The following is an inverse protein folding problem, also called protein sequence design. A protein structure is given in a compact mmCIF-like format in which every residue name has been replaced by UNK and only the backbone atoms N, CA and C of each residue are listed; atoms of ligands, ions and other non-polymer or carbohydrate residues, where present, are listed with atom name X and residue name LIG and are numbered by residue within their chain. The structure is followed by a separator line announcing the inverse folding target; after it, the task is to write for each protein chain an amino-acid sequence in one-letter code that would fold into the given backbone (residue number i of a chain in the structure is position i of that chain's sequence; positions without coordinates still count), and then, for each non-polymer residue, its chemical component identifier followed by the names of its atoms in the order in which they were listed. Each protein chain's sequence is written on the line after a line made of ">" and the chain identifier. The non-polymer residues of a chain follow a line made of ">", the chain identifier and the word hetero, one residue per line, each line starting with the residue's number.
data_IF_850076044195
#
_entry.id   IF_850076044195
#
_cell.length_a   1.000
_cell.length_b   1.000
_cell.length_c   1.000
_cell.angle_alpha   90.00
_cell.angle_beta   90.00
_cell.angle_gamma   90.00
#
_symmetry.space_group_name_H-M   'P 1'
#
loop_
_entity.id
_entity.type
_entity.pdbx_description
1 polymer ?
#
# COMPACT_ATOMS: atom_id res chain seq x y z
N UNK A 1 10.31 8.67 3.10
CA UNK A 1 10.74 6.95 3.35
C UNK A 1 9.92 6.04 2.92
N UNK A 2 10.95 4.87 2.50
CA UNK A 2 9.53 3.71 1.72
C UNK A 2 10.28 2.71 2.93
N UNK A 3 9.13 2.21 3.73
CA UNK A 3 9.52 0.30 4.32
C UNK A 3 8.56 -0.42 3.12
N UNK A 4 9.43 -1.86 3.13
CA UNK A 4 9.32 -2.83 2.70
C UNK A 4 9.20 -4.05 3.51
N UNK A 5 7.95 -4.94 4.15
CA UNK A 5 7.63 -5.51 5.08
C UNK A 5 7.36 -6.88 4.15
N UNK A 6 8.12 -7.51 4.16
CA UNK A 6 8.80 -9.24 3.95
C UNK A 6 9.04 -9.91 4.92
N UNK A 7 8.76 -10.01 6.23
CA UNK A 7 8.33 -10.78 7.18
C UNK A 7 7.76 -12.02 6.89
N UNK A 8 7.68 -13.24 7.20
CA UNK A 8 7.47 -14.41 7.19
C UNK A 8 6.42 -14.08 8.14
N UNK A 9 5.07 -13.23 8.33
CA UNK A 9 4.05 -13.65 9.19
C UNK A 9 2.89 -13.43 8.61
N UNK A 10 1.93 -13.39 8.89
CA UNK A 10 0.54 -13.44 8.26
C UNK A 10 0.10 -11.91 7.98
N UNK A 11 -0.86 -11.97 6.59
CA UNK A 11 -0.74 -10.43 5.93
C UNK A 11 -1.62 -9.52 6.94
N UNK A 12 -2.39 -10.10 8.06
CA UNK A 12 -3.16 -9.02 9.00
C UNK A 12 -2.79 -8.78 9.66
N UNK A 13 -1.21 -9.60 10.44
CA UNK A 13 -0.50 -9.35 11.66
C UNK A 13 0.27 -7.72 10.58
N UNK A 14 0.80 -7.79 10.04
CA UNK A 14 1.34 -6.86 8.92
C UNK A 14 0.53 -5.52 8.99
N UNK A 15 -1.00 -5.75 8.43
CA UNK A 15 -1.30 -4.70 8.45
C UNK A 15 -1.97 -4.04 9.56
N UNK A 16 -1.99 -4.65 10.74
CA UNK A 16 -2.06 -4.22 11.65
C UNK A 16 -1.10 -3.24 12.57
N UNK A 17 -0.30 -3.64 11.82
CA UNK A 17 1.19 -3.10 12.25
C UNK A 17 1.57 -1.78 11.48
N UNK A 18 1.25 -2.05 10.15
CA UNK A 18 1.43 -0.64 9.46
C UNK A 18 0.72 0.59 9.88
N UNK A 19 -0.84 0.13 10.45
CA UNK A 19 -2.08 0.74 10.78
C UNK A 19 -1.79 1.22 12.09
N UNK A 20 -1.24 0.93 12.89
CA UNK A 20 -0.42 1.20 14.04
C UNK A 20 0.88 1.78 14.64
N UNK A 21 2.06 1.68 13.40
CA UNK A 21 2.93 2.48 12.98
C UNK A 21 2.07 3.73 12.55
N UNK A 22 1.45 3.73 11.62
CA UNK A 22 0.42 5.25 11.26
C UNK A 22 1.24 5.82 9.44
N UNK A 23 0.95 4.58 9.09
CA UNK A 23 2.10 4.82 7.50
C UNK A 23 0.66 5.46 6.74
N UNK A 24 0.98 6.57 6.09
CA UNK A 24 -0.47 7.58 5.40
C UNK A 24 -0.65 6.47 4.13
N UNK A 25 0.17 5.88 3.49
CA UNK A 25 -0.53 5.11 2.35
C UNK A 25 0.11 3.69 2.51
N UNK A 26 -0.49 2.37 2.04
CA UNK A 26 0.28 1.39 2.05
C UNK A 26 -0.59 0.51 0.43
N UNK A 27 0.64 -0.06 0.00
CA UNK A 27 0.10 -1.09 -1.40
C UNK A 27 1.20 -2.67 -0.81
N UNK A 28 -0.28 -3.19 -1.22
CA UNK A 28 -0.01 -4.49 -0.68
C UNK A 28 0.01 -5.46 -1.97
N UNK A 29 0.93 -6.03 -2.31
CA UNK A 29 0.82 -7.27 -3.28
C UNK A 29 0.44 -8.33 -2.78
N UNK A 30 -0.88 -8.77 -3.19
CA UNK A 30 -1.73 -10.03 -3.29
C UNK A 30 -2.08 -10.95 -3.95
N UNK A 31 -3.17 -11.84 -4.07
CA UNK A 31 -3.51 -12.07 -5.16
C UNK A 31 -4.06 -11.64 -6.22
N UNK A 32 -4.31 -9.98 -6.16
CA UNK A 32 -5.20 -9.28 -7.22
C UNK A 32 -3.38 -9.51 -8.40
N UNK A 33 -2.29 -9.64 -8.09
CA UNK A 33 -1.09 -8.96 -8.87
C UNK A 33 -1.41 -10.49 -10.46
N UNK A 34 -2.03 -11.12 -10.05
CA UNK A 34 -2.20 -12.49 -11.44
C UNK A 34 -3.43 -11.58 -12.58
N UNK A 35 -3.80 -10.43 -11.77
CA UNK A 35 -4.37 -9.85 -12.88
C UNK A 35 -3.83 -8.84 -13.07
N UNK A 36 -2.67 -8.47 -13.14
CA UNK A 36 -1.70 -6.94 -12.61
C UNK A 36 -1.80 -6.14 -11.89
N UNK A 37 -2.46 -6.32 -10.42
CA UNK A 37 -2.96 -5.05 -9.67
C UNK A 37 -2.88 -5.15 -8.60
N UNK A 38 -2.15 -4.17 -7.60
CA UNK A 38 -1.73 -4.09 -6.33
C UNK A 38 -2.87 -3.21 -5.36
N UNK A 39 -2.96 -3.49 -4.31
CA UNK A 39 -4.07 -2.55 -3.73
C UNK A 39 -3.63 -1.81 -3.03
N UNK A 40 -3.96 -0.55 -3.15
CA UNK A 40 -3.97 0.88 -2.31
C UNK A 40 -4.38 1.40 -1.29
N UNK A 41 -4.46 1.66 -0.51
CA UNK A 41 -5.15 1.86 0.85
C UNK A 41 -4.34 3.06 1.40
N UNK A 42 -5.40 4.18 1.38
CA UNK A 42 -5.09 5.25 2.42
C UNK A 42 -5.83 5.52 3.48
N UNK A 43 -4.68 5.45 4.56
CA UNK A 43 -5.50 5.74 5.85
C UNK A 43 -6.29 6.84 6.25
N UNK A 44 -5.97 8.14 5.93
CA UNK A 44 -7.41 8.82 6.12
C UNK A 44 -8.04 8.79 5.80
N UNK A 45 -8.44 8.02 4.64
CA UNK A 45 -9.84 8.05 4.11
C UNK A 45 -10.30 6.40 4.56
N UNK A 46 -9.91 5.64 4.70
CA UNK A 46 -9.70 3.99 4.46
C UNK A 46 -9.81 3.45 3.62
N UNK A 47 -10.28 4.31 2.38
CA UNK A 47 -10.37 3.91 1.06
C UNK A 47 -9.58 2.62 0.82
N UNK A 48 -9.73 1.54 0.01
CA UNK A 48 -9.08 0.49 -0.89
C UNK A 48 -9.18 0.52 -1.92
N UNK A 49 -8.40 0.77 -3.14
CA UNK A 49 -8.30 0.66 -4.84
C UNK A 49 -7.72 0.07 -5.23
N UNK A 50 -7.49 -0.41 -6.37
CA UNK A 50 -6.62 -1.48 -7.49
C UNK A 50 -6.20 -0.65 -8.11
N UNK A 51 -5.20 -0.22 -8.34
CA UNK A 51 -3.80 0.50 -9.68
C UNK A 51 -3.05 -0.52 -10.01
N UNK A 52 -2.54 -0.59 -11.62
CA UNK A 52 -1.32 -1.28 -11.73
C UNK A 52 -0.44 -0.87 -11.01
N UNK A 53 0.80 -1.88 -11.08
CA UNK A 53 1.64 -0.99 -10.12
C UNK A 53 2.88 0.11 -10.32
N UNK A 54 2.42 0.17 -11.74
CA UNK A 54 2.92 1.80 -11.98
C UNK A 54 2.27 2.74 -12.16
N UNK A 55 0.47 2.66 -12.25
CA UNK A 55 -0.15 3.75 -11.73
C UNK A 55 -0.03 4.01 -9.98
N UNK A 56 0.00 3.02 -9.30
CA UNK A 56 0.28 3.28 -7.52
C UNK A 56 1.71 4.06 -7.48
N UNK A 57 2.68 3.51 -8.06
CA UNK A 57 3.53 3.89 -8.04
C UNK A 57 4.26 5.66 -8.39
N UNK A 58 3.49 5.71 -9.45
CA UNK A 58 3.22 7.05 -10.13
C UNK A 58 2.60 7.87 -9.55
N UNK A 59 1.02 7.71 -8.78
CA UNK A 59 0.50 8.19 -7.72
C UNK A 59 1.09 8.37 -6.84
N UNK A 60 1.90 7.62 -6.15
CA UNK A 60 2.77 7.72 -4.05
C UNK A 60 3.42 9.06 -4.51
N UNK A 61 4.44 9.00 -5.91
CA UNK A 61 5.06 10.02 -5.69
C UNK A 61 4.68 11.50 -6.39
N UNK A 62 3.72 11.50 -6.85
CA UNK A 62 2.69 12.94 -7.37
C UNK A 62 2.43 13.23 -5.73
N UNK A 63 1.43 12.14 -5.19
CA UNK A 63 1.02 12.78 -3.35
C UNK A 63 1.81 13.36 -2.65
N UNK A 64 3.62 12.67 -2.88
CA UNK A 64 4.84 12.79 -1.94
C UNK A 64 5.22 14.47 -2.05
N UNK A 65 5.60 14.67 -4.01
CA UNK A 65 6.09 15.69 -3.96
C UNK A 65 5.12 16.76 -3.87
N UNK A 66 3.65 17.01 -4.19
CA UNK A 66 2.57 17.88 -3.75
C UNK A 66 2.40 18.34 -2.03
N UNK A 67 3.15 17.79 -1.46
CA UNK A 67 3.49 17.86 0.03
C UNK A 67 4.97 18.62 0.73
#
# INVERSE_FOLDING_TARGET
>A
EVVLDDRDERAGVKFKDADLIGFPFRVTVGKTINDGFVEYKTRETGEQEKYTPEQATEKLINIIKAV
#
